data_IF_745038313222
#
_entry.id   IF_745038313222
#
_cell.length_a   1.000
_cell.length_b   1.000
_cell.length_c   1.000
_cell.angle_alpha   90.00
_cell.angle_beta   90.00
_cell.angle_gamma   90.00
#
_symmetry.space_group_name_H-M   'P 1'
#
loop_
_entity.id
_entity.type
_entity.pdbx_description
1 polymer ?
#
# COMPACT_ATOMS: atom_id res chain seq x y z
N UNK A 1 13.92 24.61 -30.98
CA UNK A 1 13.30 25.26 -31.13
C UNK A 1 14.50 27.21 -31.47
N UNK A 2 16.06 26.90 -31.22
CA UNK A 2 16.75 28.16 -31.65
C UNK A 2 16.32 28.38 -33.35
N UNK A 3 16.73 27.31 -34.07
CA UNK A 3 16.38 27.48 -35.12
C UNK A 3 15.48 27.92 -36.11
N UNK A 4 14.47 27.86 -35.29
CA UNK A 4 12.80 29.23 -35.20
C UNK A 4 12.88 30.31 -35.19
N UNK A 5 13.84 30.67 -34.29
CA UNK A 5 14.20 31.99 -33.56
C UNK A 5 15.48 32.74 -34.93
N UNK A 6 16.09 31.76 -35.14
CA UNK A 6 17.28 32.64 -35.78
C UNK A 6 16.60 32.47 -37.37
N UNK A 7 16.06 31.91 -38.03
CA UNK A 7 14.84 32.02 -39.37
C UNK A 7 14.00 33.22 -39.18
N UNK A 8 13.51 33.67 -37.91
CA UNK A 8 12.48 34.57 -38.14
C UNK A 8 13.38 35.87 -38.38
N UNK A 9 14.08 35.90 -37.39
CA UNK A 9 15.12 37.62 -37.24
C UNK A 9 15.88 37.75 -38.92
N UNK A 10 16.62 36.70 -39.52
CA UNK A 10 16.98 36.56 -40.59
C UNK A 10 16.05 37.54 -41.76
N UNK A 11 14.41 36.90 -41.39
CA UNK A 11 13.75 37.19 -42.73
C UNK A 11 13.19 38.70 -42.14
N UNK A 12 13.04 39.06 -40.86
CA UNK A 12 13.08 40.42 -40.44
C UNK A 12 14.26 41.50 -40.72
N UNK A 13 15.36 40.97 -40.80
CA UNK A 13 16.73 42.05 -40.74
C UNK A 13 16.29 42.27 -42.56
N UNK A 14 16.09 41.28 -43.56
CA UNK A 14 16.32 41.61 -45.16
C UNK A 14 15.11 42.13 -45.67
N UNK A 15 13.80 42.29 -44.72
CA UNK A 15 12.88 43.18 -45.17
C UNK A 15 13.35 44.78 -44.41
N UNK A 16 14.01 44.86 -43.67
CA UNK A 16 14.55 45.97 -43.15
C UNK A 16 15.79 46.26 -44.30
N UNK A 17 16.74 45.64 -44.58
CA UNK A 17 17.37 46.08 -45.61
C UNK A 17 16.94 46.56 -46.99
N UNK A 18 15.77 45.61 -47.58
CA UNK A 18 15.20 46.02 -48.77
C UNK A 18 14.42 47.36 -48.88
N UNK A 19 13.86 47.47 -47.78
CA UNK A 19 12.90 49.11 -47.35
C UNK A 19 14.08 50.09 -47.50
N UNK A 20 15.28 50.14 -47.04
CA UNK A 20 16.24 50.91 -47.07
C UNK A 20 17.15 51.14 -48.08
N UNK A 21 17.22 50.02 -48.63
CA UNK A 21 17.67 50.04 -50.28
C UNK A 21 16.54 50.84 -51.55
N UNK A 22 15.50 50.52 -50.80
CA UNK A 22 14.59 51.21 -52.15
C UNK A 22 14.50 52.80 -51.55
N UNK A 23 14.49 53.17 -50.57
CA UNK A 23 14.94 54.61 -50.04
C UNK A 23 16.25 55.05 -50.47
N UNK A 24 16.95 54.58 -50.98
CA UNK A 24 18.41 55.11 -51.26
C UNK A 24 18.57 55.37 -52.71
N UNK A 25 17.88 54.40 -53.86
CA UNK A 25 17.48 53.94 -54.89
C UNK A 25 16.96 55.43 -55.44
N UNK A 26 15.88 55.36 -54.98
CA UNK A 26 15.07 56.75 -55.20
C UNK A 26 15.33 58.26 -54.93
N UNK A 27 16.57 58.31 -54.79
CA UNK A 27 17.03 59.47 -54.85
C UNK A 27 18.28 59.63 -56.14
N UNK A 28 18.60 58.81 -57.00
CA UNK A 28 19.24 58.70 -58.02
C UNK A 28 18.69 58.35 -59.43
N UNK A 29 18.02 58.49 -60.06
CA UNK A 29 18.19 58.89 -61.61
C UNK A 29 17.40 60.64 -62.36
N UNK A 30 17.97 61.58 -62.09
CA UNK A 30 17.48 62.64 -63.25
C UNK A 30 18.22 62.50 -64.15
N UNK A 31 18.26 62.07 -65.25
CA UNK A 31 18.46 62.35 -66.71
C UNK A 31 17.54 61.34 -67.68
N UNK A 32 16.52 62.48 -68.44
CA UNK A 32 16.21 62.08 -70.17
C UNK A 32 16.34 61.18 -70.87
N UNK A 33 15.10 60.80 -71.70
CA UNK A 33 14.55 60.46 -72.53
C UNK A 33 13.69 58.86 -72.66
N UNK A 34 13.10 58.85 -73.93
CA UNK A 34 11.50 58.42 -73.82
C UNK A 34 11.26 56.94 -74.59
N UNK A 35 9.59 56.47 -73.78
CA UNK A 35 8.88 55.51 -74.85
C UNK A 35 8.96 54.35 -74.77
N UNK A 36 8.07 53.76 -73.90
CA UNK A 36 7.01 52.45 -74.49
C UNK A 36 6.09 51.72 -73.50
N UNK A 37 4.64 51.84 -73.82
CA UNK A 37 4.22 51.41 -73.59
C UNK A 37 3.16 51.64 -72.54
N UNK A 38 1.83 51.48 -72.35
CA UNK A 38 0.70 51.57 -71.07
C UNK A 38 0.55 50.62 -70.19
N UNK A 39 1.53 50.09 -69.13
CA UNK A 39 1.72 49.40 -67.85
C UNK A 39 0.55 50.00 -66.89
N UNK A 40 -1.09 49.61 -66.66
CA UNK A 40 -0.99 50.27 -65.33
C UNK A 40 -0.91 50.92 -64.48
N UNK A 41 -1.46 51.77 -63.86
CA UNK A 41 -0.59 52.33 -62.82
C UNK A 41 -0.57 51.36 -61.71
N UNK A 42 0.07 50.49 -61.38
CA UNK A 42 0.66 50.25 -59.89
C UNK A 42 0.10 51.67 -58.95
N UNK A 43 -0.83 51.66 -57.98
CA UNK A 43 -1.01 52.86 -57.75
C UNK A 43 -0.24 52.90 -56.72
N UNK A 44 0.83 53.82 -56.69
CA UNK A 44 1.92 54.28 -55.69
C UNK A 44 1.39 54.67 -54.23
N UNK A 45 1.84 53.53 -53.79
CA UNK A 45 1.61 53.28 -52.13
C UNK A 45 1.73 54.44 -51.41
N UNK A 46 0.63 55.34 -51.08
CA UNK A 46 0.75 56.97 -50.09
C UNK A 46 1.55 56.51 -49.13
N UNK A 47 2.74 57.49 -48.85
CA UNK A 47 3.86 57.45 -47.67
C UNK A 47 2.51 57.60 -46.67
N UNK A 48 1.57 57.76 -46.04
CA UNK A 48 0.64 57.25 -44.71
C UNK A 48 -0.33 56.00 -44.90
N UNK A 49 -0.27 55.78 -46.12
CA UNK A 49 -0.62 53.86 -45.92
C UNK A 49 0.62 52.73 -45.73
N UNK A 50 1.72 53.06 -45.94
CA UNK A 50 2.59 52.65 -45.46
C UNK A 50 2.54 52.75 -43.98
N UNK A 51 2.84 53.80 -43.57
CA UNK A 51 2.79 54.24 -42.25
C UNK A 51 1.80 53.87 -41.24
N UNK A 52 0.86 53.71 -41.68
CA UNK A 52 -0.71 52.97 -41.05
C UNK A 52 -0.22 51.63 -40.81
N UNK A 53 -0.08 50.92 -42.13
CA UNK A 53 0.18 49.64 -42.20
C UNK A 53 1.49 48.68 -41.13
N UNK A 54 2.66 49.87 -40.83
CA UNK A 54 3.67 49.84 -40.20
C UNK A 54 2.89 50.08 -38.73
N UNK A 55 2.03 50.75 -38.40
CA UNK A 55 2.00 51.33 -37.03
C UNK A 55 0.81 49.90 -36.35
N UNK A 56 -0.49 49.38 -37.43
CA UNK A 56 -1.19 48.05 -37.32
C UNK A 56 -0.38 47.00 -37.02
N UNK A 57 0.86 47.02 -37.60
CA UNK A 57 1.58 45.59 -37.20
C UNK A 57 2.81 45.54 -36.19
N UNK A 58 2.85 46.69 -35.35
CA UNK A 58 3.45 47.45 -34.23
C UNK A 58 2.44 46.65 -33.22
N UNK A 59 1.36 47.25 -33.14
CA UNK A 59 0.04 47.59 -32.40
C UNK A 59 -0.14 45.51 -32.44
N UNK A 60 -0.39 44.89 -33.36
CA UNK A 60 -0.51 43.70 -33.07
C UNK A 60 0.63 42.92 -32.47
N UNK A 61 1.67 43.34 -32.72
CA UNK A 61 2.94 42.39 -32.26
C UNK A 61 3.14 43.23 -30.67
N UNK A 62 2.37 44.16 -30.62
CA UNK A 62 2.12 44.49 -28.93
C UNK A 62 1.17 43.20 -27.99
N UNK A 63 -0.11 43.57 -28.79
CA UNK A 63 -1.03 42.78 -28.60
C UNK A 63 -0.57 40.96 -28.14
N UNK A 64 -0.04 40.57 -29.35
CA UNK A 64 1.05 38.91 -29.35
C UNK A 64 1.86 39.03 -27.96
N UNK A 65 2.36 40.34 -28.18
CA UNK A 65 3.65 40.15 -26.79
C UNK A 65 3.09 40.21 -25.42
N UNK A 66 1.87 40.79 -25.15
CA UNK A 66 1.27 40.91 -24.05
C UNK A 66 0.56 39.22 -23.79
N UNK A 67 0.07 39.24 -24.95
CA UNK A 67 -0.51 37.65 -24.47
C UNK A 67 -0.04 36.40 -24.28
N UNK A 68 1.38 36.44 -24.77
CA UNK A 68 2.76 35.49 -24.84
C UNK A 68 3.14 35.53 -23.33
N UNK A 69 3.41 36.94 -22.58
CA UNK A 69 3.73 36.90 -21.80
C UNK A 69 2.58 36.82 -20.28
N UNK A 70 1.57 36.91 -20.63
CA UNK A 70 0.24 36.33 -19.81
C UNK A 70 -0.24 34.59 -19.58
N UNK A 71 0.26 34.05 -20.98
CA UNK A 71 0.06 32.58 -20.74
C UNK A 71 1.28 31.97 -20.46
N UNK A 72 2.46 32.42 -20.51
CA UNK A 72 3.52 32.41 -19.73
C UNK A 72 3.46 32.34 -18.30
N UNK A 73 2.90 33.76 -17.90
CA UNK A 73 3.04 33.79 -16.26
C UNK A 73 1.86 32.78 -15.58
N UNK A 74 0.86 32.61 -16.67
CA UNK A 74 -0.32 31.71 -16.12
C UNK A 74 0.35 30.42 -15.98
N UNK A 75 0.61 29.69 -16.77
CA UNK A 75 1.19 28.05 -16.92
C UNK A 75 2.31 28.04 -15.78
N UNK A 76 3.48 29.06 -15.95
CA UNK A 76 4.28 28.92 -14.93
C UNK A 76 3.80 28.92 -13.38
N UNK A 77 2.35 29.97 -12.99
CA UNK A 77 1.94 29.68 -12.05
C UNK A 77 1.29 28.18 -11.54
N UNK A 78 0.29 27.57 -12.80
CA UNK A 78 0.18 26.46 -12.83
C UNK A 78 0.88 25.59 -12.52
N UNK A 79 2.29 25.34 -12.82
CA UNK A 79 3.39 24.47 -12.23
C UNK A 79 4.10 24.23 -11.41
N UNK A 80 4.22 25.79 -11.01
CA UNK A 80 4.73 26.11 -9.88
C UNK A 80 3.76 25.64 -8.47
N UNK A 81 2.60 25.76 -9.03
CA UNK A 81 1.35 25.09 -7.41
C UNK A 81 1.86 23.51 -7.76
N UNK A 82 1.81 22.72 -8.66
CA UNK A 82 1.43 21.19 -9.08
C UNK A 82 3.11 20.90 -8.29
N UNK A 83 3.88 21.46 -8.84
CA UNK A 83 5.47 20.98 -7.82
C UNK A 83 5.19 21.30 -6.67
N UNK A 84 4.82 22.50 -5.89
CA UNK A 84 4.59 22.56 -4.53
C UNK A 84 3.70 21.12 -4.04
N UNK A 85 2.71 21.34 -4.35
CA UNK A 85 1.29 20.11 -3.87
C UNK A 85 2.73 18.92 -4.53
N UNK A 86 2.96 18.31 -5.34
CA UNK A 86 3.79 17.09 -5.78
C UNK A 86 5.10 16.74 -4.08
N UNK A 87 5.90 17.88 -3.98
CA UNK A 87 6.47 18.34 -2.77
C UNK A 87 5.70 17.66 -1.29
N UNK A 88 4.80 17.85 -1.43
CA UNK A 88 3.89 17.94 -0.29
C UNK A 88 3.58 16.32 0.04
N UNK A 89 2.95 16.19 -1.22
CA UNK A 89 2.62 14.59 -1.29
C UNK A 89 3.48 13.41 -1.28
N UNK A 90 4.92 13.76 -1.83
CA UNK A 90 5.97 12.97 -1.53
C UNK A 90 6.19 12.98 0.12
N UNK A 91 6.08 14.30 0.69
CA UNK A 91 6.76 14.32 1.54
C UNK A 91 5.51 13.30 2.91
N UNK A 92 4.46 13.42 2.97
CA UNK A 92 3.56 12.53 3.46
C UNK A 92 3.85 11.13 3.23
N UNK A 93 3.90 10.63 1.55
CA UNK A 93 4.13 9.32 1.35
C UNK A 93 5.30 8.79 2.20
N UNK A 94 6.50 9.76 2.15
CA UNK A 94 7.58 9.32 3.15
C UNK A 94 7.17 9.17 4.58
N UNK A 95 6.87 9.87 5.00
CA UNK A 95 5.86 9.54 6.43
C UNK A 95 4.97 7.93 6.62
N UNK A 96 4.44 8.22 5.42
CA UNK A 96 3.31 6.62 5.56
C UNK A 96 4.52 5.61 5.56
N UNK A 97 5.13 5.54 4.40
CA UNK A 97 6.53 4.57 4.81
C UNK A 97 7.10 4.11 5.86
N UNK A 98 7.95 5.35 6.81
CA UNK A 98 8.25 5.45 7.87
C UNK A 98 7.03 4.76 8.86
N UNK A 99 5.79 4.87 8.90
CA UNK A 99 5.26 4.57 10.04
C UNK A 99 4.64 2.88 9.52
N UNK A 100 4.62 2.60 8.18
CA UNK A 100 4.76 0.96 7.82
C UNK A 100 5.72 0.32 7.91
N UNK A 101 6.93 0.89 7.86
CA UNK A 101 8.43 0.61 8.54
C UNK A 101 8.29 0.36 9.81
N UNK A 102 7.90 1.16 10.65
CA UNK A 102 7.59 1.04 12.29
C UNK A 102 6.91 -0.17 12.59
N UNK A 103 6.23 -0.55 12.17
CA UNK A 103 4.70 -1.40 11.75
C UNK A 103 3.54 -1.29 12.82
N UNK A 104 3.69 0.61 13.08
CA UNK A 104 2.51 1.70 13.72
C UNK A 104 1.52 1.68 12.49
N UNK A 105 0.66 0.36 12.03
CA UNK A 105 0.05 0.87 11.18
C UNK A 105 -1.49 1.68 12.21
N UNK A 106 -1.59 2.44 12.61
CA UNK A 106 -2.55 3.11 13.21
C UNK A 106 -3.53 2.76 13.77
N UNK A 107 -2.95 1.64 14.74
CA UNK A 107 -3.86 1.02 15.86
C UNK A 107 -3.01 1.82 17.23
N UNK A 108 -3.48 1.82 18.59
CA UNK A 108 -3.33 2.27 19.84
C UNK A 108 -1.89 1.68 19.84
N UNK A 109 -1.45 2.47 20.97
CA UNK A 109 0.09 2.13 21.41
C UNK A 109 0.27 1.04 21.89
N UNK A 110 -1.03 0.30 22.43
CA UNK A 110 -1.09 -0.86 22.94
C UNK A 110 -1.98 -2.00 22.47
N UNK A 111 -1.72 -1.81 20.72
CA UNK A 111 -2.23 -2.58 20.09
C UNK A 111 -0.50 -3.85 20.00
N UNK A 112 -0.99 -5.25 20.13
CA UNK A 112 -0.35 -5.94 20.02
C UNK A 112 0.72 -5.94 19.01
N UNK A 113 1.78 -5.82 17.95
CA UNK A 113 2.14 -5.86 16.94
C UNK A 113 1.65 -7.72 16.57
N UNK A 114 1.41 -7.92 14.85
CA UNK A 114 0.89 -8.77 14.86
C UNK A 114 1.94 -9.78 15.18
N UNK A 115 2.70 -9.76 14.82
CA UNK A 115 4.42 -10.92 15.40
C UNK A 115 4.44 -10.65 16.57
N UNK A 116 3.92 -10.20 17.66
CA UNK A 116 3.65 -10.12 19.25
C UNK A 116 2.76 -11.02 19.40
N UNK A 117 1.79 -10.65 18.51
CA UNK A 117 0.37 -11.69 19.25
C UNK A 117 0.42 -13.35 18.57
N UNK A 118 0.95 -13.83 17.33
CA UNK A 118 1.43 -14.70 16.87
C UNK A 118 2.22 -15.69 18.14
N UNK A 119 3.24 -14.60 18.78
CA UNK A 119 4.67 -15.32 19.58
C UNK A 119 3.44 -15.61 20.92
N UNK A 120 2.79 -14.87 21.35
CA UNK A 120 1.51 -14.70 21.98
C UNK A 120 1.13 -16.48 21.98
N UNK A 121 0.01 -16.27 20.66
CA UNK A 121 -0.23 -17.55 20.49
C UNK A 121 0.67 -19.12 20.55
N UNK A 122 1.87 -18.59 19.55
CA UNK A 122 2.73 -20.10 19.90
C UNK A 122 3.34 -20.43 21.07
N UNK A 123 3.30 -19.28 22.15
CA UNK A 123 3.61 -19.79 23.52
C UNK A 123 2.47 -20.21 24.21
N UNK A 124 1.00 -19.77 24.13
CA UNK A 124 -0.03 -20.40 24.53
C UNK A 124 -0.41 -21.48 23.88
N UNK A 125 0.21 -22.49 22.40
CA UNK A 125 0.33 -23.39 22.29
C UNK A 125 1.19 -24.50 22.99
N UNK A 126 2.21 -23.65 23.13
CA UNK A 126 3.18 -24.86 23.70
C UNK A 126 2.94 -25.49 25.23
N UNK A 127 2.07 -24.52 26.00
CA UNK A 127 1.82 -24.73 26.85
C UNK A 127 0.92 -25.97 26.67
N UNK A 128 -0.12 -25.65 25.74
CA UNK A 128 -1.19 -26.37 25.65
C UNK A 128 -0.70 -27.80 25.37
N UNK A 129 0.01 -27.89 24.50
CA UNK A 129 0.92 -29.49 24.29
C UNK A 129 1.55 -29.87 25.37
N UNK A 130 2.00 -29.03 26.32
CA UNK A 130 2.65 -29.71 27.10
C UNK A 130 1.63 -30.72 28.20
N UNK A 131 0.46 -30.02 28.56
CA UNK A 131 -0.83 -30.48 29.45
C UNK A 131 -1.26 -31.48 28.54
N UNK A 132 -1.78 -31.09 27.08
CA UNK A 132 -1.79 -32.38 26.33
C UNK A 132 -1.22 -33.65 26.58
N UNK A 133 0.29 -33.56 26.63
CA UNK A 133 1.32 -34.74 26.73
C UNK A 133 1.04 -35.40 28.18
N UNK A 134 0.71 -34.25 29.25
CA UNK A 134 0.55 -34.65 30.92
C UNK A 134 -0.84 -35.18 30.99
N UNK A 135 -1.56 -34.94 30.07
CA UNK A 135 -3.25 -35.68 30.00
C UNK A 135 -3.19 -36.95 29.73
N UNK A 136 -2.16 -37.40 28.51
CA UNK A 136 -1.91 -38.90 27.89
C UNK A 136 -1.55 -39.21 29.00
N UNK A 137 -0.37 -39.17 29.35
CA UNK A 137 0.22 -39.80 30.34
C UNK A 137 -0.76 -40.09 31.48
N UNK A 138 -1.65 -39.02 32.09
CA UNK A 138 -2.45 -39.69 33.15
C UNK A 138 -3.30 -40.71 32.82
N UNK A 139 -4.38 -40.46 31.56
CA UNK A 139 -5.09 -41.48 30.41
C UNK A 139 -4.06 -42.92 30.43
N UNK A 140 -3.07 -42.80 30.11
CA UNK A 140 -2.02 -44.55 29.96
C UNK A 140 -2.10 -44.86 31.83
N UNK A 141 -2.45 -44.30 32.63
CA UNK A 141 -2.42 -45.01 33.98
C UNK A 141 -3.87 -44.98 34.69
N UNK A 142 -4.65 -44.26 33.98
CA UNK A 142 -5.86 -45.03 34.10
C UNK A 142 -6.18 -46.09 33.29
N UNK A 143 -5.97 -46.48 32.43
CA UNK A 143 -5.70 -47.48 31.76
C UNK A 143 -5.02 -48.89 32.33
N UNK A 144 -4.14 -48.14 33.04
CA UNK A 144 -3.38 -49.76 33.70
C UNK A 144 -4.14 -49.92 34.97
N UNK A 145 -4.68 -48.94 35.35
CA UNK A 145 -5.43 -49.53 36.57
C UNK A 145 -6.82 -49.91 36.62
N UNK A 146 -7.48 -49.99 35.26
CA UNK A 146 -8.53 -50.38 34.45
C UNK A 146 -7.99 -51.92 34.13
N UNK A 147 -7.14 -51.89 33.77
CA UNK A 147 -6.23 -53.17 33.38
C UNK A 147 -6.03 -54.15 34.82
N UNK A 148 -5.99 -53.48 36.00
CA UNK A 148 -5.89 -53.97 37.35
C UNK A 148 -6.99 -54.72 37.64
N UNK A 149 -8.54 -53.48 37.38
CA UNK A 149 -9.46 -53.86 38.08
C UNK A 149 -10.00 -55.34 37.23
N UNK A 150 -9.65 -55.15 36.27
CA UNK A 150 -10.28 -56.43 35.23
C UNK A 150 -9.88 -57.43 35.57
N UNK A 151 -8.63 -57.82 35.94
CA UNK A 151 -7.81 -59.15 36.81
C UNK A 151 -8.76 -59.20 37.94
N UNK A 152 -8.90 -58.22 38.75
CA UNK A 152 -9.56 -58.42 40.37
C UNK A 152 -10.88 -59.28 39.97
N UNK A 153 -12.08 -58.75 38.82
CA UNK A 153 -13.03 -59.11 38.86
C UNK A 153 -13.22 -60.80 38.06
N UNK A 154 -12.05 -61.26 37.19
CA UNK A 154 -11.70 -62.81 37.13
C UNK A 154 -11.44 -63.20 37.99
N UNK A 155 -10.42 -62.67 39.18
CA UNK A 155 -10.91 -63.54 40.83
C UNK A 155 -11.71 -63.42 41.44
N UNK A 156 -12.56 -62.74 41.06
CA UNK A 156 -14.23 -62.74 41.97
C UNK A 156 -14.89 -64.28 41.21
N UNK A 157 -14.85 -63.46 39.73
CA UNK A 157 -15.85 -65.03 38.78
C UNK A 157 -15.27 -66.12 39.58
N UNK A 158 -14.00 -65.98 39.59
CA UNK A 158 -13.30 -67.81 40.06
C UNK A 158 -13.99 -68.14 41.25
N UNK A 159 -13.69 -67.07 42.02
CA UNK A 159 -14.28 -67.15 43.59
C UNK A 159 -15.99 -67.53 43.61
N UNK A 160 -16.41 -66.92 42.34
CA UNK A 160 -17.96 -67.43 42.62
C UNK A 160 -18.25 -69.14 41.96
N UNK A 161 -17.19 -69.48 40.60
CA UNK A 161 -16.98 -70.99 40.59
C UNK A 161 -16.77 -71.96 41.74
N UNK A 162 -16.37 -71.17 42.21
CA UNK A 162 -15.84 -72.54 43.95
C UNK A 162 -16.88 -72.32 44.27
N UNK A 163 -17.88 -71.36 44.55
CA UNK A 163 -18.76 -71.29 45.59
C UNK A 163 -20.16 -72.23 44.71
N UNK A 164 -20.35 -72.23 43.72
CA UNK A 164 -21.34 -72.78 42.65
C UNK A 164 -20.73 -74.38 43.09
N UNK A 165 -19.79 -74.59 42.52
CA UNK A 165 -18.69 -75.89 43.10
C UNK A 165 -19.47 -76.26 44.75
N UNK A 166 -19.72 -75.65 45.56
CA UNK A 166 -19.99 -76.33 47.38
C UNK A 166 -21.23 -75.56 46.80
N UNK A 167 -21.88 -75.06 46.42
CA UNK A 167 -23.36 -75.14 46.63
C UNK A 167 -24.00 -76.41 45.80
N UNK A 168 -23.32 -76.70 44.90
CA UNK A 168 -23.37 -78.00 44.11
C UNK A 168 -23.42 -79.26 45.38
N UNK A 169 -22.25 -79.67 45.76
CA UNK A 169 -22.13 -80.39 46.96
C UNK A 169 -22.90 -80.62 47.96
N UNK A 170 -23.14 -79.32 48.11
CA UNK A 170 -23.68 -79.48 49.93
C UNK A 170 -25.63 -79.72 49.38
N UNK A 171 -25.48 -79.56 48.33
CA UNK A 171 -27.20 -79.50 47.29
C UNK A 171 -26.73 -81.31 47.35
N UNK A 172 -26.18 -81.43 47.08
CA UNK A 172 -26.20 -83.45 46.79
C UNK A 172 -26.05 -84.14 47.93
N UNK A 173 -25.41 -83.12 49.34
CA UNK A 173 -25.08 -84.28 50.25
C UNK A 173 -26.67 -83.94 51.44
N UNK A 174 -27.28 -82.93 51.05
CA UNK A 174 -28.27 -82.67 51.51
C UNK A 174 -29.34 -83.78 50.73
N UNK A 175 -29.43 -84.00 49.40
CA UNK A 175 -30.14 -85.03 48.83
C UNK A 175 -30.12 -86.11 49.19
N UNK A 176 -29.05 -87.13 49.75
CA UNK A 176 -28.06 -87.83 50.18
C UNK A 176 -28.88 -87.99 51.79
N UNK A 177 -28.55 -86.84 52.39
CA UNK A 177 -29.49 -86.85 53.53
C UNK A 177 -30.88 -87.37 53.62
N UNK A 178 -31.81 -86.81 52.97
CA UNK A 178 -33.09 -86.78 52.91
C UNK A 178 -33.12 -87.58 52.32
N UNK A 179 -32.37 -88.98 51.69
CA UNK A 179 -32.98 -90.28 51.02
C UNK A 179 -32.89 -91.03 52.47
N UNK A 180 -31.89 -90.87 53.42
CA UNK A 180 -31.32 -91.93 54.34
C UNK A 180 -32.07 -91.43 55.51
N UNK A 181 -32.74 -90.02 55.68
CA UNK A 181 -33.99 -89.55 56.96
C UNK A 181 -35.35 -90.29 56.52
N UNK A 182 -35.57 -90.41 55.14
CA UNK A 182 -36.71 -91.33 54.46
C UNK A 182 -36.78 -92.92 54.83
N UNK A 183 -35.50 -93.13 54.61
CA UNK A 183 -35.17 -95.22 54.69
C UNK A 183 -35.18 -95.00 56.00
N UNK A 184 -35.22 -94.11 57.32
CA UNK A 184 -34.99 -94.02 58.98
C UNK A 184 -36.79 -94.33 58.97
N UNK A 185 -37.74 -94.05 58.16
CA UNK A 185 -39.00 -93.87 58.72
C UNK A 185 -39.51 -92.77 59.78
N UNK A 186 -40.16 -93.39 60.65
CA UNK A 186 -40.31 -91.98 61.81
C UNK A 186 -39.48 -91.97 62.20
N UNK A 187 -38.07 -92.31 62.78
CA UNK A 187 -37.00 -91.68 63.84
C UNK A 187 -36.31 -90.94 63.01
N UNK A 188 -36.27 -91.24 61.53
CA UNK A 188 -35.77 -90.00 60.52
C UNK A 188 -36.56 -88.55 60.09
N UNK A 189 -37.96 -88.31 60.95
CA UNK A 189 -38.32 -87.12 60.48
C UNK A 189 -38.05 -85.93 60.86
N UNK A 190 -37.03 -86.00 61.64
CA UNK A 190 -36.47 -84.15 62.45
C UNK A 190 -35.45 -84.11 61.29
N UNK A 191 -34.84 -85.16 60.75
CA UNK A 191 -33.30 -85.28 59.87
C UNK A 191 -33.74 -85.00 58.64
N UNK A 192 -34.74 -85.30 58.24
CA UNK A 192 -35.80 -85.05 56.61
C UNK A 192 -36.01 -83.67 56.39
N UNK A 193 -36.47 -82.94 57.85
CA UNK A 193 -36.64 -81.57 57.80
C UNK A 193 -35.51 -80.35 57.24
N UNK A 194 -34.98 -81.20 58.41
CA UNK A 194 -32.98 -80.27 58.06
C UNK A 194 -32.85 -80.45 57.01
N UNK A 195 -32.65 -81.62 56.35
CA UNK A 195 -31.90 -82.25 54.86
C UNK A 195 -32.39 -81.07 53.84
N UNK A 196 -33.98 -81.19 53.83
CA UNK A 196 -34.80 -80.30 53.03
C UNK A 196 -34.76 -78.49 53.03
N UNK A 197 -34.12 -78.49 54.31
CA UNK A 197 -33.72 -77.25 54.45
C UNK A 197 -32.30 -76.79 53.80
N UNK A 198 -31.52 -77.75 54.25
CA UNK A 198 -30.04 -77.50 53.29
C UNK A 198 -30.26 -77.49 52.21
N UNK A 199 -30.52 -78.36 51.50
CA UNK A 199 -31.10 -77.90 49.88
C UNK A 199 -31.54 -77.13 49.73
N UNK A 200 -32.56 -76.60 50.27
CA UNK A 200 -33.51 -75.32 49.68
C UNK A 200 -32.38 -73.97 49.68
N UNK A 201 -31.35 -73.87 51.08
CA UNK A 201 -30.43 -72.72 51.19
C UNK A 201 -29.57 -73.19 50.36
N UNK A 202 -29.14 -74.41 49.92
CA UNK A 202 -27.95 -74.44 48.48
C UNK A 202 -28.37 -73.85 47.66
N UNK A 203 -30.18 -74.46 46.74
CA UNK A 203 -30.19 -73.83 45.65
C UNK A 203 -30.46 -72.00 45.87
N UNK A 204 -30.99 -71.67 47.42
CA UNK A 204 -30.54 -70.11 46.85
C UNK A 204 -29.35 -69.57 46.77
N UNK A 205 -28.49 -70.13 47.46
CA UNK A 205 -26.75 -69.87 47.48
C UNK A 205 -26.39 -69.73 46.03
N UNK A 206 -26.84 -70.84 45.28
CA UNK A 206 -26.64 -70.88 43.89
C UNK A 206 -27.25 -69.88 42.96
N UNK A 207 -28.30 -69.89 43.21
CA UNK A 207 -29.05 -68.61 42.46
C UNK A 207 -28.58 -66.87 42.60
N UNK A 208 -28.29 -66.87 44.12
CA UNK A 208 -27.53 -65.46 44.19
C UNK A 208 -25.99 -65.24 43.85
N UNK A 209 -25.40 -66.43 44.05
CA UNK A 209 -24.30 -66.52 43.26
C UNK A 209 -24.39 -66.20 41.63
N UNK A 210 -24.91 -66.79 41.14
CA UNK A 210 -25.39 -66.35 39.48
C UNK A 210 -25.78 -65.07 39.38
N UNK A 211 -26.35 -64.39 40.20
CA UNK A 211 -26.88 -63.14 40.11
C UNK A 211 -25.75 -62.15 40.15
N UNK A 212 -24.41 -62.30 40.91
CA UNK A 212 -23.31 -61.70 41.59
C UNK A 212 -22.70 -62.01 40.39
N UNK A 213 -22.39 -63.34 39.74
CA UNK A 213 -21.70 -63.22 38.32
C UNK A 213 -22.26 -62.39 37.00
N UNK A 214 -23.11 -62.40 37.29
CA UNK A 214 -23.82 -61.58 36.14
C UNK A 214 -23.56 -59.90 36.13
N UNK A 215 -23.75 -59.48 37.79
CA UNK A 215 -23.54 -58.25 38.02
C UNK A 215 -21.66 -58.20 37.67
N UNK A 216 -20.77 -58.59 38.34
CA UNK A 216 -19.26 -58.44 37.77
C UNK A 216 -18.81 -58.76 36.31
N UNK A 217 -20.15 -59.50 35.62
CA UNK A 217 -19.57 -59.58 34.11
C UNK A 217 -20.21 -58.60 33.41
N UNK A 218 -21.21 -57.23 33.89
CA UNK A 218 -21.41 -56.12 33.74
C UNK A 218 -20.36 -55.21 33.76
N UNK A 219 -20.20 -55.26 34.75
CA UNK A 219 -19.00 -54.09 35.14
C UNK A 219 -18.01 -54.75 35.10
N UNK A 220 -17.32 -55.69 34.66
CA UNK A 220 -16.09 -55.93 33.47
C UNK A 220 -16.36 -55.36 32.22
N UNK A 221 -17.10 -55.84 31.58
CA UNK A 221 -17.67 -54.98 30.35
C UNK A 221 -17.79 -53.36 30.39
N UNK A 222 -18.46 -52.68 31.26
CA UNK A 222 -18.48 -51.18 31.91
C UNK A 222 -16.65 -50.65 31.65
N UNK A 223 -16.15 -51.47 32.42
CA UNK A 223 -14.59 -51.20 32.46
C UNK A 223 -13.86 -51.19 31.12
N UNK A 224 -13.81 -52.16 30.53
CA UNK A 224 -13.44 -52.41 29.24
C UNK A 224 -13.64 -51.72 27.97
N UNK A 225 -15.16 -50.86 27.99
CA UNK A 225 -15.10 -49.90 27.11
C UNK A 225 -15.14 -48.53 27.96
N UNK A 226 -14.96 -48.56 29.23
CA UNK A 226 -14.13 -47.09 29.93
C UNK A 226 -12.62 -46.92 29.21
N UNK A 227 -11.64 -48.21 29.38
CA UNK A 227 -10.30 -48.45 29.12
C UNK A 227 -10.70 -47.84 27.67
N UNK A 228 -11.45 -48.73 26.57
CA UNK A 228 -11.34 -48.19 24.99
C UNK A 228 -11.36 -46.65 24.46
N UNK A 229 -12.16 -46.11 25.56
CA UNK A 229 -12.82 -44.55 25.32
C UNK A 229 -11.89 -43.59 25.98
N UNK A 230 -10.94 -43.98 27.01
CA UNK A 230 -9.64 -43.02 27.34
C UNK A 230 -8.40 -43.16 26.28
N UNK A 231 -8.54 -44.44 25.97
CA UNK A 231 -7.23 -45.20 25.11
C UNK A 231 -7.38 -43.98 24.07
N UNK A 232 -8.97 -43.67 23.27
CA UNK A 232 -8.80 -42.77 21.82
C UNK A 232 -8.90 -41.66 21.97
N UNK A 233 -9.22 -40.89 23.40
CA UNK A 233 -9.20 -39.59 23.95
C UNK A 233 -7.77 -39.13 23.73
N UNK A 234 -7.33 -40.24 24.38
CA UNK A 234 -5.14 -39.70 24.47
C UNK A 234 -4.92 -39.55 23.23
N UNK A 235 -5.43 -40.85 22.25
CA UNK A 235 -4.55 -40.45 20.74
C UNK A 235 -5.22 -39.28 19.90
N UNK A 236 -6.47 -39.09 20.42
CA UNK A 236 -7.16 -38.02 19.36
C UNK A 236 -6.90 -37.12 20.10
N UNK A 237 -6.31 -36.16 21.19
CA UNK A 237 -6.18 -35.34 21.58
C UNK A 237 -4.65 -34.95 21.22
N UNK A 238 -3.91 -35.82 21.38
CA UNK A 238 -2.38 -35.78 20.86
C UNK A 238 -2.04 -35.42 19.23
N UNK A 239 -2.99 -36.29 18.77
CA UNK A 239 -3.08 -35.97 17.09
C UNK A 239 -3.65 -34.11 16.73
N UNK A 240 -4.42 -33.97 17.52
CA UNK A 240 -5.48 -32.27 17.48
C UNK A 240 -4.36 -31.45 17.49
N UNK A 241 -3.81 -31.48 19.12
CA UNK A 241 -2.96 -30.64 19.75
C UNK A 241 -1.17 -30.02 18.41
N UNK A 242 -0.60 -31.72 17.93
CA UNK A 242 0.45 -31.31 17.51
C UNK A 242 0.48 -30.98 16.20
N UNK A 243 -1.14 -31.17 15.08
CA UNK A 243 -1.24 -30.57 13.88
C UNK A 243 -1.76 -29.04 14.28
N UNK A 244 -2.24 -28.90 15.04
CA UNK A 244 -2.87 -27.56 15.34
C UNK A 244 -1.35 -26.20 15.49
N UNK A 245 -0.51 -27.20 16.41
CA UNK A 245 1.24 -26.68 16.43
C UNK A 245 1.47 -26.22 15.03
N UNK A 246 1.97 -27.33 14.64
CA UNK A 246 2.24 -27.61 13.31
C UNK A 246 1.47 -26.24 12.68
N UNK A 247 -0.06 -26.21 12.49
CA UNK A 247 -0.82 -24.86 11.57
C UNK A 247 -0.10 -23.66 11.80
N UNK A 248 0.07 -23.92 13.57
CA UNK A 248 0.82 -22.42 14.09
C UNK A 248 1.93 -22.49 13.50
N UNK A 249 3.74 -23.38 13.54
CA UNK A 249 4.69 -22.97 13.16
C UNK A 249 4.27 -22.37 11.55
N UNK A 250 3.57 -22.91 10.57
CA UNK A 250 3.36 -22.35 9.36
C UNK A 250 2.87 -21.26 9.28
N UNK A 251 1.67 -20.49 10.16
CA UNK A 251 1.48 -19.13 9.56
C UNK A 251 2.68 -18.29 10.61
N UNK A 252 3.12 -18.55 11.50
CA UNK A 252 4.39 -18.06 11.98
C UNK A 252 5.59 -17.27 11.02
N UNK A 253 5.68 -18.74 10.28
CA UNK A 253 7.01 -19.09 9.00
C UNK A 253 5.97 -17.63 7.88
N UNK A 254 4.99 -18.09 7.99
CA UNK A 254 4.19 -16.79 6.49
C UNK A 254 4.22 -15.86 6.78
N UNK A 255 4.19 -15.01 8.22
CA UNK A 255 4.24 -14.09 8.60
C UNK A 255 6.07 -13.35 8.65
N UNK A 256 6.93 -13.96 9.29
CA UNK A 256 7.85 -13.46 8.87
C UNK A 256 8.23 -13.12 7.37
N UNK A 257 7.48 -14.06 6.52
CA UNK A 257 8.03 -13.76 4.87
C UNK A 257 7.06 -12.38 4.41
N UNK A 258 6.16 -12.39 5.17
CA UNK A 258 5.10 -10.75 4.78
C UNK A 258 5.68 -9.52 4.93
N UNK A 259 6.57 -10.10 6.49
CA UNK A 259 7.29 -8.84 7.23
C UNK A 259 8.33 -8.47 6.41
N UNK A 260 9.00 -9.62 5.95
CA UNK A 260 9.90 -9.27 5.00
C UNK A 260 10.01 -8.32 3.61
N UNK A 261 8.59 -8.77 2.71
CA UNK A 261 8.35 -8.50 1.48
C UNK A 261 7.81 -7.42 2.11
N UNK A 262 7.26 -7.02 3.09
CA UNK A 262 6.51 -5.38 3.59
C UNK A 262 8.05 -4.40 3.66
N UNK A 263 9.08 -4.64 4.60
CA UNK A 263 10.44 -3.95 4.81
C UNK A 263 10.84 -3.59 3.47
N UNK A 264 11.18 -4.80 2.35
CA UNK A 264 11.36 -4.55 1.21
C UNK A 264 10.28 -3.36 -0.06
N UNK A 265 9.43 -3.28 0.51
CA UNK A 265 8.22 -2.92 -0.42
C UNK A 265 8.38 -1.23 0.00
N UNK A 266 8.48 -1.27 1.60
CA UNK A 266 8.79 0.21 1.88
C UNK A 266 10.00 0.86 1.59
N UNK A 267 11.28 -0.01 1.46
CA UNK A 267 12.23 -0.07 0.66
C UNK A 267 12.36 0.85 -0.56
N UNK A 268 11.82 0.10 -1.43
CA UNK A 268 11.48 0.65 -2.80
C UNK A 268 10.54 1.90 -2.70
N UNK A 269 9.46 2.18 -1.99
CA UNK A 269 8.49 3.23 -1.66
C UNK A 269 9.49 4.62 -1.21
N UNK A 270 10.76 3.92 -0.47
CA UNK A 270 11.72 5.02 -0.02
C UNK A 270 11.69 6.11 -1.56
N UNK A 271 12.83 4.56 -2.19
CA UNK A 271 13.47 5.35 -3.17
C UNK A 271 12.70 5.69 -4.09
N UNK A 272 11.77 5.42 -4.37
CA UNK A 272 11.24 5.53 -5.39
C UNK A 272 10.09 7.44 -5.40
N UNK A 273 10.32 7.40 -4.02
CA UNK A 273 10.09 8.69 -3.07
C UNK A 273 11.14 10.05 -3.24
N UNK A 274 12.11 9.41 -3.17
CA UNK A 274 13.43 9.92 -2.90
C UNK A 274 13.61 10.41 -4.54
N UNK A 275 13.51 9.97 -5.60
CA UNK A 275 13.89 10.22 -7.12
C UNK A 275 12.99 11.01 -7.44
N UNK A 276 11.43 10.83 -7.20
CA UNK A 276 10.40 12.44 -6.83
C UNK A 276 10.69 13.01 -6.53
N UNK A 277 10.85 13.87 -5.41
CA UNK A 277 11.53 14.48 -4.58
C UNK A 277 12.82 15.14 -5.24
N UNK A 278 14.02 14.56 -6.04
CA UNK A 278 14.71 14.98 -6.82
C UNK A 278 14.17 15.56 -8.23
N UNK A 279 13.25 14.92 -8.90
CA UNK A 279 12.97 15.79 -10.11
C UNK A 279 12.12 16.70 -9.79
N UNK A 280 11.34 16.86 -8.53
CA UNK A 280 10.47 18.47 -8.33
C UNK A 280 11.58 19.24 -7.63
N UNK A 281 12.56 18.99 -7.45
CA UNK A 281 13.78 19.94 -7.33
C UNK A 281 14.45 20.71 -8.42
N UNK A 282 14.81 19.55 -9.43
CA UNK A 282 15.23 19.93 -10.60
C UNK A 282 14.15 20.75 -11.24
N UNK A 283 12.71 20.20 -11.27
CA UNK A 283 11.83 20.90 -12.14
C UNK A 283 11.98 22.27 -11.26
N UNK A 284 11.59 22.77 -10.05
CA UNK A 284 11.66 23.91 -9.77
C UNK A 284 12.60 24.98 -9.54
N UNK A 285 13.77 24.36 -10.25
CA UNK A 285 15.19 24.95 -10.63
C UNK A 285 14.77 25.20 -11.60
N UNK A 286 14.06 24.46 -12.59
CA UNK A 286 13.94 24.84 -14.04
C UNK A 286 12.53 26.00 -14.34
N UNK A 287 12.08 26.14 -12.97
CA UNK A 287 11.03 27.41 -13.33
C UNK A 287 12.05 28.72 -13.03
N UNK A 288 13.19 28.43 -12.91
CA UNK A 288 13.63 29.72 -12.53
C UNK A 288 14.21 30.35 -13.99
N UNK A 289 14.42 29.33 -14.69
CA UNK A 289 15.22 29.96 -16.44
C UNK A 289 13.79 30.37 -17.05
N UNK A 290 12.72 30.59 -16.34
CA UNK A 290 11.32 31.32 -16.90
C UNK A 290 11.54 32.91 -16.64
N UNK A 291 11.78 33.09 -15.51
CA UNK A 291 11.92 34.37 -14.92
C UNK A 291 12.84 35.11 -16.16
N UNK A 292 13.82 34.48 -16.72
CA UNK A 292 14.48 35.18 -17.80
C UNK A 292 14.14 35.39 -19.06
N UNK A 293 13.11 34.59 -19.38
CA UNK A 293 12.34 34.70 -20.05
C UNK A 293 11.09 35.46 -20.62
N UNK A 294 10.84 35.76 -19.38
CA UNK A 294 9.35 36.98 -18.88
C UNK A 294 10.24 37.86 -18.79
N UNK A 295 11.54 38.11 -18.76
CA UNK A 295 12.34 39.64 -18.15
C UNK A 295 12.67 39.71 -20.14
N UNK A 296 12.96 39.14 -20.77
CA UNK A 296 13.48 39.06 -22.00
C UNK A 296 12.04 39.56 -22.73
N UNK A 297 11.15 39.09 -22.31
CA UNK A 297 9.40 39.22 -23.28
C UNK A 297 9.28 40.59 -22.96
N UNK A 298 8.93 40.83 -21.62
CA UNK A 298 8.62 42.68 -21.13
C UNK A 298 9.98 43.26 -22.06
N UNK A 299 11.28 43.00 -21.96
CA UNK A 299 12.02 44.00 -22.61
C UNK A 299 11.40 44.19 -24.13
N UNK A 300 11.54 42.91 -24.93
CA UNK A 300 10.71 42.96 -26.28
C UNK A 300 9.13 43.53 -26.08
N UNK A 301 8.91 43.88 -25.46
CA UNK A 301 7.25 44.90 -25.47
C UNK A 301 7.95 46.03 -25.16
N UNK A 302 8.59 46.45 -24.26
CA UNK A 302 9.03 47.83 -23.93
C UNK A 302 9.62 48.37 -25.58
N UNK A 303 10.73 47.57 -26.08
CA UNK A 303 11.24 48.06 -27.68
C UNK A 303 10.35 47.92 -28.17
N UNK A 304 8.51 47.16 -28.80
CA UNK A 304 7.96 47.79 -29.34
C UNK A 304 7.28 49.40 -28.96
N UNK A 305 6.76 49.65 -27.71
CA UNK A 305 6.17 50.43 -27.61
C UNK A 305 7.33 51.73 -27.68
N UNK A 306 8.62 51.58 -27.86
CA UNK A 306 9.26 52.45 -28.06
C UNK A 306 9.21 52.99 -29.79
N UNK A 307 9.17 51.89 -30.51
CA UNK A 307 9.18 51.77 -31.86
C UNK A 307 7.52 52.70 -32.17
N UNK A 308 6.61 52.51 -32.06
CA UNK A 308 5.34 52.65 -31.68
C UNK A 308 5.92 54.58 -31.44
N UNK A 309 5.96 55.19 -30.25
CA UNK A 309 6.29 56.05 -29.56
C UNK A 309 7.26 57.08 -30.78
N UNK A 310 8.46 56.30 -31.45
CA UNK A 310 9.48 56.76 -32.41
C UNK A 310 8.18 57.53 -34.01
N UNK A 311 7.39 56.16 -34.45
CA UNK A 311 6.49 56.42 -35.50
C UNK A 311 5.61 57.48 -34.97
N UNK A 312 4.92 58.06 -34.36
CA UNK A 312 4.03 59.38 -33.91
C UNK A 312 4.73 60.25 -33.71
N UNK A 313 5.84 60.01 -33.39
CA UNK A 313 6.78 61.40 -33.16
C UNK A 313 6.94 61.54 -34.54
N UNK A 314 7.28 60.99 -35.88
CA UNK A 314 7.59 60.75 -36.90
C UNK A 314 6.83 61.33 -37.91
N UNK A 315 5.63 60.63 -37.40
CA UNK A 315 4.32 61.15 -38.10
C UNK A 315 3.73 62.69 -38.01
N UNK A 316 3.80 63.44 -36.78
CA UNK A 316 3.52 64.58 -36.20
C UNK A 316 4.03 65.62 -37.46
N UNK A 317 2.83 66.21 -38.37
CA UNK A 317 3.51 67.53 -38.93
C UNK A 317 3.97 68.70 -38.13
N UNK A 318 5.12 69.06 -37.96
CA UNK A 318 5.36 70.79 -37.72
C UNK A 318 4.71 71.46 -38.56
N UNK A 319 3.96 72.53 -38.03
CA UNK A 319 3.97 74.00 -39.12
C UNK A 319 5.11 74.87 -39.08
N UNK A 320 5.02 75.19 -39.81
CA UNK A 320 6.40 75.58 -40.69
C UNK A 320 7.06 76.90 -39.37
N UNK A 321 5.77 77.22 -38.72
CA UNK A 321 6.21 77.95 -37.42
C UNK A 321 6.47 77.57 -36.19
N UNK A 322 6.24 76.20 -36.12
CA UNK A 322 7.15 75.26 -34.75
C UNK A 322 8.31 74.43 -34.89
N UNK A 323 8.72 74.41 -36.20
CA UNK A 323 9.49 73.35 -36.63
C UNK A 323 10.67 73.34 -35.49
N UNK A 324 11.53 74.14 -34.84
CA UNK A 324 12.62 74.47 -34.07
C UNK A 324 12.14 73.80 -32.72
N UNK A 325 11.33 73.82 -32.27
CA UNK A 325 10.47 73.79 -30.66
C UNK A 325 10.21 72.07 -30.55
N UNK A 326 9.50 71.69 -32.38
CA UNK A 326 9.30 70.17 -32.84
C UNK A 326 10.28 69.25 -33.00
N UNK A 327 11.48 69.82 -33.48
CA UNK A 327 13.00 68.97 -33.49
C UNK A 327 13.39 68.89 -31.96
N UNK A 328 13.24 70.09 -31.45
CA UNK A 328 14.28 69.75 -29.61
C UNK A 328 13.81 68.99 -28.99
N UNK A 329 11.71 68.69 -29.64
CA UNK A 329 10.96 67.94 -28.66
C UNK A 329 11.45 66.80 -29.01
N UNK A 330 11.53 66.37 -30.08
CA UNK A 330 11.82 65.09 -30.96
C UNK A 330 13.16 64.76 -30.60
N UNK A 331 14.43 65.37 -30.65
CA UNK A 331 15.35 64.85 -30.41
C UNK A 331 15.55 64.43 -28.35
N UNK A 332 15.16 64.99 -28.13
CA UNK A 332 15.13 64.89 -26.34
C UNK A 332 13.78 63.85 -25.94
N UNK A 333 13.08 63.19 -26.74
CA UNK A 333 12.25 62.18 -26.76
C UNK A 333 12.91 61.01 -27.07
N UNK A 334 13.82 60.86 -28.21
CA UNK A 334 14.85 60.42 -29.10
C UNK A 334 15.74 59.76 -27.77
N UNK A 335 16.61 60.81 -27.52
CA UNK A 335 17.50 60.52 -26.41
C UNK A 335 17.06 59.43 -25.28
N UNK A 336 16.13 60.01 -24.55
CA UNK A 336 15.24 59.01 -23.51
C UNK A 336 14.88 57.66 -24.00
N UNK A 337 14.77 57.92 -25.50
CA UNK A 337 14.21 56.22 -25.78
C UNK A 337 15.54 55.17 -25.64
N UNK A 338 16.29 55.87 -26.50
CA UNK A 338 17.57 54.95 -26.87
C UNK A 338 18.39 54.74 -25.70
N UNK A 339 18.47 55.53 -24.48
CA UNK A 339 18.75 54.97 -23.40
C UNK A 339 18.27 54.02 -22.34
N UNK A 340 17.00 54.34 -22.36
CA UNK A 340 15.97 52.80 -21.82
C UNK A 340 15.93 51.96 -22.55
N UNK A 341 15.85 51.54 -24.03
CA UNK A 341 15.85 50.36 -24.70
C UNK A 341 17.03 50.30 -25.18
N UNK A 342 18.16 50.94 -24.21
CA UNK A 342 19.76 49.82 -24.71
C UNK A 342 20.29 49.03 -23.69
N UNK A 343 19.36 48.84 -23.06
CA UNK A 343 20.17 48.45 -21.85
C UNK A 343 18.96 46.75 -21.45
N UNK A 344 19.81 45.70 -22.62
CA UNK A 344 19.48 44.09 -22.45
C UNK A 344 19.54 43.79 -20.30
N UNK A 345 18.40 43.37 -19.93
CA UNK A 345 18.31 42.97 -18.90
C UNK A 345 19.19 41.50 -18.52
N UNK A 346 19.05 40.89 -19.72
CA UNK A 346 19.61 39.58 -19.86
C UNK A 346 20.91 39.55 -20.45
N UNK A 347 22.00 40.14 -20.46
CA UNK A 347 22.92 40.40 -20.96
C UNK A 347 24.06 39.12 -20.75
N UNK A 348 24.35 38.18 -19.53
CA UNK A 348 24.54 37.09 -19.22
C UNK A 348 24.27 35.75 -20.10
N UNK A 349 24.81 35.30 -20.86
CA UNK A 349 24.92 34.48 -22.08
C UNK A 349 25.06 32.99 -20.85
N UNK A 350 25.48 32.64 -19.72
CA UNK A 350 26.24 31.45 -19.26
C UNK A 350 25.96 31.83 -18.13
N UNK A 351 25.01 30.87 -17.08
CA UNK A 351 24.37 30.28 -15.92
C UNK A 351 25.54 29.50 -15.54
N UNK A 352 26.93 29.83 -14.59
CA UNK A 352 27.43 29.12 -13.66
C UNK A 352 26.05 29.22 -12.43
N UNK A 353 25.70 27.48 -12.63
CA UNK A 353 24.90 27.19 -10.61
C UNK A 353 25.22 27.67 -9.61
N UNK A 354 25.14 28.69 -9.37
CA UNK A 354 25.67 28.64 -7.93
C UNK A 354 24.72 28.13 -7.31
N UNK A 355 25.85 27.39 -6.76
CA UNK A 355 25.17 26.18 -5.08
C UNK A 355 24.79 27.13 -4.59
N UNK A 356 23.27 27.14 -4.31
CA UNK A 356 22.69 27.82 -2.95
C UNK A 356 22.62 26.72 -1.71
N UNK A 357 23.29 26.90 -0.54
CA UNK A 357 23.36 25.98 0.20
C UNK A 357 22.08 26.25 0.96
N UNK A 358 21.17 25.03 0.97
CA UNK A 358 20.05 24.89 1.64
C UNK A 358 19.96 24.80 3.36
N UNK A 359 19.36 25.67 3.95
CA UNK A 359 19.13 26.02 5.14
C UNK A 359 17.96 24.80 5.50
#
# INVERSE_FOLDING_TARGET
MSWYLATVLSVGQLYVMSVLWFYKEGRVSDQHEPASSPAEPVSAVSRPECVDFIHDQISQSKDEVARVQMLIQDAVQTLANSFSGLSHEAAAQLQLAESLARGELGMDAHAISFTGFVAEIANAMANFVDKTVENSRLAMLLVEQMESMGREMQDVIRLLDEIHSITNQTNMLALNASIEAARAGELGRGFAVVADEVRHLSGRTGSFSEQIRDLINRVNGSVAHAEGLINQLASQDMMFTLQAKQRLDETSSRIRDMDALMAESVGQLRHGVGLLSDHVGDAVRSLQFQDMVSQLIAHVGKRLYGIEEMMELSSGQAREQEQGQWEQHVSARLAVLRETLSNNPVAQGRMESGSIDLF
#
